data_IF_837279353370
#
_entry.id   IF_837279353370
#
_cell.length_a   1.000
_cell.length_b   1.000
_cell.length_c   1.000
_cell.angle_alpha   90.00
_cell.angle_beta   90.00
_cell.angle_gamma   90.00
#
_symmetry.space_group_name_H-M   'P 1'
#
loop_
_entity.id
_entity.type
_entity.pdbx_description
1 polymer ?
#
# COMPACT_ATOMS: atom_id res chain seq x y z
N UNK A 1 -4.70 -22.89 -11.52
CA UNK A 1 -5.84 -22.68 -10.39
C UNK A 1 -6.69 -21.57 -10.71
N UNK A 2 -7.79 -21.64 -10.89
CA UNK A 2 -8.89 -20.76 -10.40
C UNK A 2 -9.31 -19.82 -9.02
N UNK A 3 -8.90 -18.75 -8.66
CA UNK A 3 -8.75 -17.64 -7.64
C UNK A 3 -9.91 -16.93 -7.58
N UNK A 4 -10.97 -16.65 -6.83
CA UNK A 4 -12.06 -15.84 -6.63
C UNK A 4 -11.33 -14.77 -5.56
N UNK A 5 -10.89 -13.60 -5.51
CA UNK A 5 -11.09 -12.69 -4.63
C UNK A 5 -11.76 -12.00 -4.23
N UNK A 6 -12.70 -11.69 -2.92
CA UNK A 6 -13.27 -11.00 -2.59
C UNK A 6 -12.83 -9.49 -1.75
N UNK A 7 -13.09 -8.67 -2.81
CA UNK A 7 -12.29 -7.17 -2.27
C UNK A 7 -11.53 -6.93 -3.32
N UNK A 8 -11.53 -5.85 -3.90
CA UNK A 8 -10.45 -4.96 -4.75
C UNK A 8 -10.19 -4.07 -4.04
N UNK A 9 -9.87 -4.08 -2.69
CA UNK A 9 -8.97 -3.17 -1.95
C UNK A 9 -6.98 -3.67 -2.25
N UNK A 10 -6.73 -2.76 -1.80
CA UNK A 10 -4.81 -3.03 -1.55
C UNK A 10 -4.75 -4.15 -1.26
N UNK A 11 -4.79 -4.94 -0.85
CA UNK A 11 -4.65 -6.21 -0.01
C UNK A 11 -5.60 -7.56 -1.36
N UNK A 12 -6.26 -7.34 -1.71
CA UNK A 12 -6.80 -7.93 -2.85
C UNK A 12 -6.04 -8.12 -4.24
N UNK A 13 -5.76 -7.05 -4.30
CA UNK A 13 -5.38 -6.75 -5.97
C UNK A 13 -3.92 -6.78 -5.73
N UNK A 14 -2.85 -6.42 -4.13
CA UNK A 14 -2.10 -6.84 -4.42
C UNK A 14 -1.61 -8.52 -4.80
N UNK A 15 -2.23 -8.54 -3.57
CA UNK A 15 -2.78 -10.66 -3.78
C UNK A 15 -2.63 -11.01 -5.32
N UNK A 16 -3.73 -10.72 -5.55
CA UNK A 16 -3.68 -10.92 -7.09
C UNK A 16 -3.17 -10.66 -7.95
N UNK A 17 -2.07 -9.83 -8.04
CA UNK A 17 -0.67 -9.15 -8.65
C UNK A 17 0.43 -10.47 -8.58
N UNK A 18 0.47 -10.51 -7.07
CA UNK A 18 1.95 -11.60 -6.63
C UNK A 18 1.51 -13.05 -7.32
N UNK A 19 -0.25 -13.43 -7.19
CA UNK A 19 -0.15 -15.00 -7.86
C UNK A 19 -0.12 -14.80 -9.14
N UNK A 20 -0.85 -14.33 -9.87
CA UNK A 20 -0.14 -14.04 -11.46
C UNK A 20 1.15 -14.09 -11.93
N UNK A 21 1.61 -13.02 -10.96
CA UNK A 21 3.34 -13.42 -11.17
C UNK A 21 3.44 -14.48 -11.03
N UNK A 22 3.42 -15.35 -10.16
CA UNK A 22 3.91 -16.60 -9.54
C UNK A 22 3.56 -17.88 -10.58
N UNK A 23 2.55 -17.62 -11.32
CA UNK A 23 1.77 -18.72 -12.23
C UNK A 23 0.72 -17.37 -13.04
N UNK A 24 1.32 -17.70 -14.26
CA UNK A 24 0.61 -16.83 -15.32
C UNK A 24 -0.82 -17.13 -15.49
N UNK A 25 -0.69 -18.62 -15.83
CA UNK A 25 -2.13 -20.00 -15.86
C UNK A 25 -2.31 -19.77 -14.64
N UNK A 26 -2.57 -19.06 -13.68
CA UNK A 26 -3.82 -18.67 -12.88
C UNK A 26 -4.45 -18.21 -13.16
N UNK A 27 -6.21 -18.19 -13.23
CA UNK A 27 -7.38 -17.44 -13.38
C UNK A 27 -7.97 -16.67 -12.56
N UNK A 28 -7.80 -15.52 -12.39
CA UNK A 28 -8.23 -14.67 -11.09
C UNK A 28 -9.08 -13.69 -11.23
N UNK A 29 -9.93 -13.79 -10.60
CA UNK A 29 -11.46 -12.70 -10.76
C UNK A 29 -11.29 -12.15 -9.36
N UNK A 30 -10.90 -10.82 -9.16
CA UNK A 30 -11.24 -9.92 -8.11
C UNK A 30 -13.00 -9.23 -8.15
N UNK A 31 -13.61 -9.83 -7.04
CA UNK A 31 -14.84 -9.01 -7.27
C UNK A 31 -14.99 -7.84 -5.95
N UNK A 32 -14.91 -6.75 -6.57
CA UNK A 32 -15.51 -5.80 -5.82
C UNK A 32 -16.49 -4.80 -5.82
N UNK A 33 -17.38 -4.61 -4.36
CA UNK A 33 -18.51 -3.62 -4.64
C UNK A 33 -18.48 -2.29 -4.83
N UNK A 34 -17.69 -1.98 -4.61
CA UNK A 34 -17.20 -0.35 -5.09
C UNK A 34 -17.08 -0.08 -6.25
N UNK A 35 -17.10 1.62 -6.92
CA UNK A 35 -17.07 1.75 -8.16
C UNK A 35 -15.74 2.06 -8.42
N UNK A 36 -15.06 2.24 -9.12
CA UNK A 36 -13.39 2.02 -9.21
C UNK A 36 -12.96 3.69 -8.91
N UNK A 37 -13.87 4.67 -8.77
CA UNK A 37 -13.57 6.28 -8.88
C UNK A 37 -13.54 6.46 -7.05
N UNK A 38 -14.01 5.31 -6.55
CA UNK A 38 -14.71 5.00 -4.79
C UNK A 38 -13.61 5.48 -4.31
N UNK A 39 -12.97 6.85 -3.42
CA UNK A 39 -12.10 6.83 -2.26
C UNK A 39 -12.48 6.72 -0.99
N UNK A 40 -11.59 5.92 0.16
CA UNK A 40 -11.78 6.16 1.16
C UNK A 40 -10.84 6.55 2.45
N UNK A 41 -11.46 6.93 3.18
CA UNK A 41 -10.20 7.78 4.17
C UNK A 41 -9.15 8.87 3.15
N UNK A 42 -8.18 9.24 4.09
CA UNK A 42 -7.21 10.87 3.54
C UNK A 42 -6.09 9.97 2.86
N UNK A 43 -6.01 8.73 2.89
CA UNK A 43 -4.66 8.64 2.52
C UNK A 43 -4.18 7.19 3.07
N UNK A 44 -2.97 7.03 2.64
CA UNK A 44 -1.86 5.69 3.34
C UNK A 44 -0.55 6.03 3.24
N UNK A 45 -0.01 5.65 4.95
CA UNK A 45 1.19 6.37 5.23
C UNK A 45 1.92 4.94 5.38
N UNK A 46 3.34 4.15 5.00
CA UNK A 46 3.82 3.24 5.43
C UNK A 46 4.97 3.77 5.28
N UNK A 47 6.01 2.57 6.24
CA UNK A 47 7.00 2.87 6.68
C UNK A 47 7.91 1.81 5.78
N UNK A 48 9.56 2.70 5.43
CA UNK A 48 10.62 1.80 5.06
C UNK A 48 10.79 0.86 4.75
N UNK A 49 9.78 0.03 5.85
CA UNK A 49 10.55 -1.68 6.16
C UNK A 49 9.35 -2.49 5.58
N UNK A 50 8.25 -1.57 5.31
CA UNK A 50 6.79 -2.07 4.80
C UNK A 50 7.05 -2.00 3.02
N UNK A 51 7.65 -1.21 2.67
CA UNK A 51 8.36 -0.44 1.33
C UNK A 51 9.40 -1.27 0.83
N UNK A 52 10.03 -2.04 1.67
CA UNK A 52 11.44 -2.93 1.30
C UNK A 52 10.47 -4.12 1.11
N UNK A 53 9.56 -4.62 1.71
CA UNK A 53 9.14 -5.82 1.41
C UNK A 53 8.43 -5.80 0.11
N UNK A 54 7.88 -4.66 -0.26
CA UNK A 54 6.88 -4.57 -1.65
C UNK A 54 8.63 -4.67 -2.57
N UNK A 55 9.06 -3.78 -2.32
CA UNK A 55 10.23 -3.62 -3.42
C UNK A 55 10.86 -5.08 -4.05
N UNK A 56 11.04 -6.16 -2.72
CA UNK A 56 11.33 -7.35 -2.75
C UNK A 56 10.64 -8.41 -3.73
N UNK A 57 9.26 -8.20 -3.50
CA UNK A 57 8.06 -9.01 -3.92
C UNK A 57 7.70 -8.77 -5.49
N UNK A 58 7.74 -7.64 -5.53
CA UNK A 58 7.11 -6.77 -6.91
C UNK A 58 7.85 -5.55 -6.96
N UNK A 59 8.85 -5.38 -7.83
CA UNK A 59 9.68 -4.16 -8.15
C UNK A 59 8.58 -3.46 -8.82
N UNK A 60 8.23 -3.78 -9.70
CA UNK A 60 7.48 -3.07 -10.65
C UNK A 60 5.91 -2.25 -10.05
N UNK A 61 5.33 -2.80 -9.45
CA UNK A 61 4.48 -2.02 -8.45
C UNK A 61 4.72 -1.53 -7.57
N UNK A 62 6.10 -1.22 -6.71
CA UNK A 62 6.96 -1.09 -5.89
C UNK A 62 6.80 0.65 -6.51
N UNK A 63 7.41 0.90 -7.70
CA UNK A 63 8.40 1.62 -8.47
C UNK A 63 7.21 2.64 -8.96
N UNK A 64 6.08 1.73 -9.18
CA UNK A 64 4.73 2.96 -9.35
C UNK A 64 3.81 3.25 -8.26
N UNK A 65 4.03 3.01 -7.03
CA UNK A 65 3.26 3.29 -5.65
C UNK A 65 4.37 4.46 -5.67
N UNK A 66 5.49 4.15 -5.45
CA UNK A 66 6.41 5.18 -5.06
C UNK A 66 6.72 6.19 -5.53
N UNK A 67 6.11 6.40 -6.90
CA UNK A 67 6.38 7.25 -7.52
C UNK A 67 5.83 8.57 -7.03
N UNK A 68 4.46 8.65 -6.36
CA UNK A 68 3.47 9.53 -5.98
C UNK A 68 3.15 9.88 -4.83
N UNK A 69 4.53 9.09 -3.95
CA UNK A 69 4.76 9.21 -2.54
C UNK A 69 5.42 10.56 -2.23
N UNK A 70 4.50 11.63 -1.04
CA UNK A 70 5.44 12.18 -0.18
C UNK A 70 6.22 11.64 1.04
N UNK A 71 6.97 11.91 1.44
CA UNK A 71 8.26 11.40 2.34
C UNK A 71 8.39 12.51 3.42
N UNK A 72 8.37 12.07 4.42
CA UNK A 72 8.75 12.71 6.02
C UNK A 72 9.86 11.89 7.07
N UNK A 73 10.15 12.90 7.55
CA UNK A 73 10.62 11.88 9.15
C UNK A 73 10.26 11.77 10.64
N UNK A 74 9.80 13.04 10.32
CA UNK A 74 9.37 13.78 11.42
C UNK A 74 7.83 12.98 11.88
N UNK A 75 7.39 12.96 13.67
CA UNK A 75 6.22 13.03 14.44
C UNK A 75 5.62 13.79 14.72
N UNK A 76 5.04 14.74 15.06
CA UNK A 76 4.71 15.44 15.92
C UNK A 76 3.41 14.84 16.82
N UNK A 77 3.47 14.71 17.80
CA UNK A 77 2.65 14.75 19.08
C UNK A 77 2.26 15.75 19.98
N UNK A 78 1.16 16.52 19.95
CA UNK A 78 0.36 17.06 20.87
C UNK A 78 -0.33 17.07 22.32
N UNK A 79 0.40 16.99 23.42
CA UNK A 79 -0.22 16.69 24.33
C UNK A 79 -0.16 17.52 25.73
N UNK A 80 -1.19 18.29 26.27
CA UNK A 80 -1.15 19.03 27.18
C UNK A 80 -0.67 20.78 26.89
N UNK A 81 -0.79 20.85 26.01
CA UNK A 81 -0.33 22.23 25.36
C UNK A 81 1.36 21.97 24.82
N UNK A 82 2.00 21.31 24.96
CA UNK A 82 3.18 20.41 24.50
C UNK A 82 3.08 20.03 23.48
N UNK A 83 4.06 20.40 22.44
CA UNK A 83 4.42 19.95 21.19
C UNK A 83 5.56 18.76 21.47
N UNK A 84 5.88 17.36 21.07
CA UNK A 84 6.74 17.02 21.20
C UNK A 84 6.59 16.54 19.82
N UNK A 85 7.97 16.60 18.78
CA UNK A 85 8.73 15.95 17.91
C UNK A 85 9.07 15.04 18.24
N UNK A 86 9.01 13.62 17.16
CA UNK A 86 10.31 12.46 16.81
C UNK A 86 10.28 12.35 15.89
N UNK A 87 11.87 12.27 15.26
CA UNK A 87 12.03 12.42 13.78
C UNK A 87 12.82 10.69 13.61
N UNK A 88 13.46 10.71 12.74
CA UNK A 88 13.90 9.92 11.59
C UNK A 88 13.10 8.50 11.55
N UNK A 89 12.04 8.10 11.37
CA UNK A 89 10.74 7.61 11.14
C UNK A 89 11.23 6.89 9.68
N UNK A 90 11.64 7.63 8.94
CA UNK A 90 11.12 7.25 6.94
C UNK A 90 9.99 7.03 6.72
N UNK A 91 8.98 7.47 7.05
CA UNK A 91 7.55 7.40 6.62
C UNK A 91 7.42 8.25 5.48
N UNK A 92 6.12 7.50 4.36
CA UNK A 92 6.05 7.74 3.21
C UNK A 92 4.13 7.69 2.71
N UNK A 93 3.48 8.56 2.61
CA UNK A 93 2.66 8.13 1.90
C UNK A 93 1.69 8.86 0.42
N UNK A 94 0.82 8.29 0.24
CA UNK A 94 0.04 9.13 -0.85
C UNK A 94 -1.44 9.40 -0.27
#
# INVERSE_FOLDING_TARGET
>A
MRIACIGGGPAGLYFSILMKQADPAHDITVYERNRPDDTFGWGVVFSDATLGNFQVADPESYEEITRNFHHWDDCDVFFKGRKITSGGHGYCGI
#
